data_IF_043242171335
#
_entry.id   IF_043242171335
#
_cell.length_a   1.000
_cell.length_b   1.000
_cell.length_c   1.000
_cell.angle_alpha   90.00
_cell.angle_beta   90.00
_cell.angle_gamma   90.00
#
_symmetry.space_group_name_H-M   'P 1'
#
loop_
_entity.id
_entity.type
_entity.pdbx_description
1 polymer ?
#
# COMPACT_ATOMS: atom_id res chain seq x y z
N UNK A 1 -12.32 7.21 27.27
CA UNK A 1 -13.59 6.04 26.24
C UNK A 1 -12.19 4.82 25.20
N UNK A 2 -11.40 6.17 24.66
CA UNK A 2 -10.53 5.40 24.12
C UNK A 2 -9.21 4.71 24.67
N UNK A 3 -8.61 4.85 25.37
CA UNK A 3 -8.19 4.46 27.04
C UNK A 3 -8.82 3.37 27.25
N UNK A 4 -9.98 2.88 27.47
CA UNK A 4 -10.86 2.32 27.94
C UNK A 4 -10.72 0.69 26.95
N UNK A 5 -11.71 1.29 25.72
CA UNK A 5 -10.84 -0.07 24.57
C UNK A 5 -9.50 -1.09 24.60
N UNK A 6 -8.52 -0.10 25.23
CA UNK A 6 -7.23 0.10 24.93
C UNK A 6 -6.48 -0.71 25.86
N UNK A 7 -7.46 0.01 27.08
CA UNK A 7 -6.68 -0.69 28.57
C UNK A 7 -7.74 -2.08 28.40
N UNK A 8 -8.94 -2.61 27.93
CA UNK A 8 -9.40 -3.92 27.62
C UNK A 8 -8.71 -4.61 27.00
N UNK A 9 -7.95 -4.45 25.93
CA UNK A 9 -7.00 -5.00 25.18
C UNK A 9 -5.87 -4.95 25.73
N UNK A 10 -5.04 -4.54 26.63
CA UNK A 10 -3.44 -4.63 27.11
C UNK A 10 -3.72 -5.15 28.35
N UNK A 11 -5.02 -5.42 29.05
CA UNK A 11 -4.75 -6.00 29.81
C UNK A 11 -4.76 -7.66 30.10
N UNK A 12 -4.74 -7.90 28.95
CA UNK A 12 -4.43 -9.25 27.91
C UNK A 12 -3.25 -9.42 27.92
N UNK A 13 -2.53 -8.71 27.68
CA UNK A 13 -1.06 -8.97 27.43
C UNK A 13 0.04 -8.51 28.22
N UNK A 14 -0.52 -8.16 29.15
CA UNK A 14 0.24 -8.10 30.80
C UNK A 14 -0.12 -8.80 31.47
N UNK A 15 -0.91 -10.03 31.76
CA UNK A 15 -1.12 -11.02 32.47
C UNK A 15 -0.08 -12.30 32.93
N UNK A 16 0.96 -12.90 31.27
CA UNK A 16 1.27 -13.52 30.82
C UNK A 16 2.60 -13.61 31.52
N UNK A 17 3.16 -12.08 32.12
CA UNK A 17 4.50 -12.04 32.87
C UNK A 17 5.37 -12.34 32.19
N UNK A 18 5.91 -12.17 31.02
CA UNK A 18 6.70 -12.08 29.68
C UNK A 18 7.05 -11.27 29.36
N UNK A 19 8.26 -10.06 29.42
CA UNK A 19 8.10 -8.79 28.96
C UNK A 19 8.28 -8.38 27.32
N UNK A 20 7.53 -9.20 26.86
CA UNK A 20 7.17 -8.90 25.30
C UNK A 20 5.85 -8.88 24.85
N UNK A 21 5.58 -7.13 24.60
CA UNK A 21 4.22 -6.68 24.10
C UNK A 21 4.69 -6.81 22.85
N UNK A 22 3.51 -8.22 22.30
CA UNK A 22 3.33 -8.75 20.86
C UNK A 22 1.80 -8.27 21.36
N UNK A 23 1.24 -7.81 20.27
CA UNK A 23 -0.39 -7.93 19.71
C UNK A 23 -0.81 -9.44 19.63
N UNK A 24 -1.69 -9.67 20.31
CA UNK A 24 -2.54 -11.19 19.68
C UNK A 24 -2.79 -11.12 18.12
N UNK A 25 -2.63 -12.42 17.73
CA UNK A 25 -2.95 -12.32 16.59
C UNK A 25 -4.64 -12.30 16.53
N UNK A 26 -5.08 -11.61 15.25
CA UNK A 26 -6.53 -11.43 15.07
C UNK A 26 -7.54 -13.20 14.99
N UNK A 27 -6.30 -13.75 14.62
CA UNK A 27 -7.07 -15.07 14.25
C UNK A 27 -6.80 -16.04 15.75
N UNK A 28 -5.90 -15.69 16.80
CA UNK A 28 -6.22 -16.38 18.31
C UNK A 28 -7.24 -15.91 18.79
N UNK A 29 -7.39 -14.04 18.53
CA UNK A 29 -8.41 -13.65 19.22
C UNK A 29 -10.20 -14.57 18.70
N UNK A 30 -9.95 -14.58 17.51
CA UNK A 30 -11.38 -15.01 17.42
C UNK A 30 -11.51 -16.49 18.17
N UNK A 31 -10.37 -17.28 18.00
CA UNK A 31 -10.41 -19.04 18.73
C UNK A 31 -11.01 -18.85 19.87
N UNK A 32 -10.02 -18.14 20.76
CA UNK A 32 -9.90 -17.69 21.95
C UNK A 32 -11.65 -17.13 22.54
N UNK A 33 -12.11 -16.32 21.71
CA UNK A 33 -13.72 -15.55 21.66
C UNK A 33 -14.88 -16.87 21.53
N UNK A 34 -14.39 -18.01 20.74
CA UNK A 34 -15.29 -18.65 20.61
C UNK A 34 -15.20 -20.13 21.01
N UNK A 35 -14.34 -20.41 22.07
CA UNK A 35 -14.32 -21.52 22.36
C UNK A 35 -13.50 -20.73 24.19
N UNK A 36 -14.19 -20.00 24.85
CA UNK A 36 -12.90 -20.08 25.85
C UNK A 36 -12.84 -20.64 27.40
N UNK A 37 -13.62 -22.41 27.12
CA UNK A 37 -13.30 -23.79 27.99
C UNK A 37 -12.16 -24.29 27.38
N UNK A 38 -11.36 -24.11 25.83
CA UNK A 38 -10.64 -24.67 25.69
C UNK A 38 -9.46 -25.13 26.46
N UNK A 39 -9.13 -26.59 26.55
CA UNK A 39 -8.19 -27.06 26.79
C UNK A 39 -6.71 -26.26 26.71
N UNK A 40 -5.46 -26.95 26.89
CA UNK A 40 -4.25 -26.61 26.39
C UNK A 40 -3.90 -27.58 25.18
N UNK A 41 -4.18 -28.34 25.57
CA UNK A 41 -4.13 -29.30 23.94
C UNK A 41 -5.36 -28.89 22.84
N UNK A 42 -5.96 -28.41 23.37
CA UNK A 42 -6.66 -27.84 21.93
C UNK A 42 -6.51 -26.40 21.58
N UNK A 43 -5.83 -25.14 22.72
CA UNK A 43 -5.53 -24.04 22.48
C UNK A 43 -3.98 -24.74 21.17
N UNK A 44 -3.24 -25.76 21.80
CA UNK A 44 -1.74 -25.86 21.05
C UNK A 44 -1.88 -26.21 19.95
N UNK A 45 -3.24 -27.27 19.53
CA UNK A 45 -3.62 -27.55 18.75
C UNK A 45 -4.01 -26.70 17.14
N UNK A 46 -4.75 -25.66 18.23
CA UNK A 46 -4.88 -24.14 17.09
C UNK A 46 -3.51 -23.27 16.91
N UNK A 47 -2.82 -23.42 17.56
CA UNK A 47 -1.75 -22.82 17.43
C UNK A 47 -0.55 -23.26 16.57
N UNK A 48 -0.59 -25.06 16.35
CA UNK A 48 0.28 -25.78 15.56
C UNK A 48 -0.44 -25.25 14.03
N UNK A 49 -1.64 -25.11 13.61
CA UNK A 49 -2.12 -25.47 12.67
C UNK A 49 -2.46 -24.02 11.68
N UNK A 50 -2.81 -22.87 12.60
CA UNK A 50 -2.65 -21.55 12.58
C UNK A 50 -1.21 -20.89 12.18
N UNK A 51 0.11 -22.37 12.15
CA UNK A 51 1.38 -21.75 11.80
C UNK A 51 1.30 -20.59 13.01
N UNK A 52 0.45 -20.13 14.29
CA UNK A 52 1.11 -18.99 15.09
C UNK A 52 2.20 -19.41 16.41
N UNK A 53 2.65 -20.66 16.13
CA UNK A 53 3.51 -21.20 17.16
C UNK A 53 5.07 -20.61 17.42
N UNK A 54 5.33 -19.96 16.25
CA UNK A 54 6.18 -19.02 16.37
C UNK A 54 6.77 -17.84 16.65
N UNK A 55 5.37 -17.37 17.21
CA UNK A 55 4.87 -16.06 17.72
C UNK A 55 5.24 -16.07 19.35
N UNK A 56 5.20 -17.32 19.68
CA UNK A 56 4.39 -17.59 21.07
C UNK A 56 5.16 -18.12 22.32
N UNK A 57 5.60 -17.87 23.42
CA UNK A 57 6.06 -18.44 24.61
C UNK A 57 4.19 -18.61 25.10
N UNK A 58 4.29 -20.34 25.17
CA UNK A 58 3.33 -21.27 25.82
C UNK A 58 2.11 -20.60 25.87
N UNK A 59 0.70 -20.03 25.28
CA UNK A 59 -0.42 -19.53 25.66
C UNK A 59 -1.49 -21.05 26.17
N UNK A 60 -1.90 -20.42 27.65
CA UNK A 60 -2.56 -21.57 28.25
C UNK A 60 -3.81 -21.39 28.13
N UNK A 61 -4.76 -22.35 28.77
CA UNK A 61 -6.15 -22.30 28.96
C UNK A 61 -6.09 -21.10 30.01
N UNK A 62 -5.41 -21.24 31.27
CA UNK A 62 -5.60 -20.03 32.44
C UNK A 62 -5.81 -18.46 31.44
N UNK A 63 -4.66 -18.94 30.43
CA UNK A 63 -4.59 -16.84 30.30
C UNK A 63 -5.83 -17.20 28.91
N UNK A 64 -7.02 -17.75 28.49
CA UNK A 64 -8.23 -17.89 28.31
C UNK A 64 -8.97 -17.76 28.94
N UNK A 65 -9.40 -18.10 30.30
CA UNK A 65 -10.34 -18.14 30.80
C UNK A 65 -9.95 -16.36 31.99
N UNK A 66 -9.13 -15.67 31.94
CA UNK A 66 -8.81 -14.41 32.19
C UNK A 66 -9.49 -13.65 31.33
N UNK A 67 -9.15 -13.99 30.61
CA UNK A 67 -9.53 -12.79 29.16
C UNK A 67 -11.51 -13.26 29.75
N UNK A 68 -12.04 -13.57 30.41
CA UNK A 68 -13.20 -13.89 30.37
C UNK A 68 -14.13 -14.29 31.21
N UNK A 69 -13.71 -12.90 32.41
CA UNK A 69 -15.04 -12.45 32.94
C UNK A 69 -16.06 -11.31 32.36
N UNK A 70 -15.55 -10.81 31.45
CA UNK A 70 -16.46 -10.11 30.52
C UNK A 70 -17.51 -11.40 29.50
N UNK A 71 -18.43 -10.69 29.30
CA UNK A 71 -19.28 -11.24 28.73
C UNK A 71 -19.36 -11.62 27.05
N UNK A 72 -19.29 -12.65 26.45
CA UNK A 72 -18.99 -12.81 25.30
C UNK A 72 -19.79 -11.72 24.25
N UNK A 73 -21.12 -11.16 24.38
CA UNK A 73 -21.78 -10.40 23.76
C UNK A 73 -21.29 -9.52 23.91
N UNK A 74 -20.68 -8.58 25.02
CA UNK A 74 -19.87 -7.56 25.58
C UNK A 74 -18.60 -6.78 24.48
N UNK A 75 -18.12 -8.70 24.81
CA UNK A 75 -16.75 -8.32 23.69
C UNK A 75 -17.34 -8.15 22.01
N UNK A 76 -17.74 -9.19 21.73
CA UNK A 76 -18.31 -8.73 20.48
C UNK A 76 -18.75 -7.74 20.02
N UNK A 77 -19.39 -7.39 20.98
CA UNK A 77 -19.93 -5.72 20.22
C UNK A 77 -18.95 -4.06 19.72
N UNK A 78 -17.71 -4.71 21.21
CA UNK A 78 -16.72 -3.59 21.19
C UNK A 78 -15.70 -3.92 20.02
N UNK A 79 -16.02 -5.02 19.48
CA UNK A 79 -14.96 -5.82 17.76
C UNK A 79 -15.51 -4.90 16.93
N UNK A 80 -16.97 -4.87 17.11
CA UNK A 80 -17.83 -4.98 15.89
C UNK A 80 -18.23 -3.36 15.56
N UNK A 81 -17.82 -2.05 17.00
CA UNK A 81 -18.21 -0.86 17.06
C UNK A 81 -16.57 -0.47 17.49
N UNK A 82 -16.36 -0.31 16.74
CA UNK A 82 -14.63 0.39 17.82
C UNK A 82 -14.35 1.68 18.33
N UNK A 83 -15.89 2.42 17.83
CA UNK A 83 -15.54 3.90 18.49
C UNK A 83 -17.04 4.41 19.19
N UNK A 84 -17.73 3.02 19.55
CA UNK A 84 -18.59 3.18 20.77
C UNK A 84 -18.08 3.93 22.16
N UNK A 85 -19.28 4.74 22.23
CA UNK A 85 -19.41 5.46 23.47
C UNK A 85 -19.89 5.09 24.52
N UNK A 86 -19.19 5.75 25.84
CA UNK A 86 -20.15 5.31 26.82
C UNK A 86 -21.35 5.00 26.89
N UNK A 87 -22.07 5.73 26.46
CA UNK A 87 -23.70 5.94 26.76
C UNK A 87 -24.08 4.54 25.49
N UNK A 88 -23.75 4.66 24.92
CA UNK A 88 -23.70 3.12 23.36
C UNK A 88 -23.58 1.93 23.77
N UNK A 89 -22.39 1.72 24.71
CA UNK A 89 -21.94 0.71 25.48
C UNK A 89 -23.08 0.24 26.46
N UNK A 90 -23.39 1.36 27.41
CA UNK A 90 -24.65 1.42 28.20
C UNK A 90 -25.97 0.87 28.01
N UNK A 91 -26.20 1.24 27.04
CA UNK A 91 -27.66 1.06 25.89
C UNK A 91 -27.56 -0.53 25.55
N UNK A 92 -26.11 -0.41 25.19
CA UNK A 92 -25.96 -2.44 24.46
C UNK A 92 -26.43 -2.92 25.77
N UNK A 93 -25.56 -3.00 27.28
CA UNK A 93 -25.62 -3.75 28.20
C UNK A 93 -26.89 -4.07 28.23
N UNK A 94 -27.48 -2.54 28.90
CA UNK A 94 -28.67 -2.58 29.02
C UNK A 94 -30.09 -3.21 27.90
N UNK A 95 -29.57 -3.73 26.79
CA UNK A 95 -30.69 -3.95 25.75
C UNK A 95 -30.70 -5.39 25.81
N UNK A 96 -29.56 -6.36 26.41
CA UNK A 96 -29.03 -7.46 26.82
C UNK A 96 -29.47 -8.23 27.80
N UNK A 97 -30.55 -8.90 27.86
CA UNK A 97 -30.95 -9.28 28.82
C UNK A 97 -30.19 -10.32 29.96
N UNK A 98 -29.29 -10.97 29.28
CA UNK A 98 -28.16 -11.90 30.03
C UNK A 98 -27.16 -10.80 30.36
N UNK A 99 -27.33 -9.66 30.43
CA UNK A 99 -26.00 -8.52 30.52
C UNK A 99 -26.65 -7.53 31.95
N UNK A 100 -27.97 -6.84 31.68
CA UNK A 100 -28.93 -6.28 32.42
C UNK A 100 -28.65 -6.54 33.97
N UNK A 101 -28.27 -7.97 34.44
CA UNK A 101 -28.46 -8.28 35.73
C UNK A 101 -26.82 -8.70 36.25
N UNK A 102 -26.14 -8.22 35.36
CA UNK A 102 -24.33 -7.99 35.60
C UNK A 102 -24.15 -7.05 35.86
N UNK A 103 -22.86 -7.09 37.05
CA UNK A 103 -22.22 -5.66 37.11
C UNK A 103 -21.84 -5.08 36.07
N UNK A 104 -21.13 -5.33 35.21
CA UNK A 104 -20.61 -4.84 33.58
C UNK A 104 -21.11 -3.16 33.82
N UNK A 105 -22.33 -2.94 33.68
CA UNK A 105 -23.22 -1.54 33.68
C UNK A 105 -22.43 -0.62 34.60
N UNK A 106 -21.98 -0.82 36.03
CA UNK A 106 -21.33 -0.46 36.94
C UNK A 106 -20.41 -0.54 36.68
N UNK A 107 -19.72 -1.69 36.42
CA UNK A 107 -18.03 -1.59 35.85
C UNK A 107 -17.29 -0.52 34.95
N UNK A 108 -18.01 -0.13 33.83
CA UNK A 108 -17.42 0.23 32.57
C UNK A 108 -17.98 1.79 33.06
N UNK A 109 -19.34 1.75 33.96
CA UNK A 109 -18.99 3.88 34.49
C UNK A 109 -17.87 3.79 35.20
N UNK A 110 -17.80 2.79 36.57
CA UNK A 110 -16.58 3.67 37.27
C UNK A 110 -14.90 3.38 36.65
N UNK A 111 -14.73 2.66 35.33
CA UNK A 111 -13.92 2.45 34.53
C UNK A 111 -13.57 3.66 33.60
N UNK A 112 -14.80 4.64 33.29
CA UNK A 112 -14.48 6.01 32.68
C UNK A 112 -14.93 7.18 33.46
N UNK A 113 -14.96 6.94 34.82
CA UNK A 113 -15.01 7.91 35.98
C UNK A 113 -13.70 8.31 36.56
N UNK A 114 -12.95 7.35 36.72
CA UNK A 114 -11.69 6.73 36.96
C UNK A 114 -11.37 6.38 38.82
N UNK A 115 -12.62 6.21 39.15
CA UNK A 115 -12.78 6.09 40.60
C UNK A 115 -12.39 4.34 40.91
N UNK A 116 -12.23 3.62 39.98
CA UNK A 116 -11.19 2.44 40.75
C UNK A 116 -12.18 1.71 41.23
N UNK A 117 -11.72 -0.01 40.36
CA UNK A 117 -12.73 -0.82 41.30
C UNK A 117 -11.93 -0.93 42.92
N UNK A 118 -12.90 -0.56 43.48
CA UNK A 118 -12.28 -0.64 45.26
C UNK A 118 -12.30 -1.88 45.99
N UNK A 119 -12.65 -2.77 45.15
CA UNK A 119 -12.76 -4.28 44.98
C UNK A 119 -12.12 -5.18 43.94
N UNK A 120 -10.98 -5.25 43.49
CA UNK A 120 -10.59 -5.81 42.50
C UNK A 120 -9.05 -6.10 42.84
N UNK A 121 -8.52 -7.11 42.24
CA UNK A 121 -6.92 -7.97 42.98
C UNK A 121 -5.82 -7.28 42.11
N UNK A 122 -5.83 -5.78 41.81
CA UNK A 122 -4.84 -4.59 41.24
C UNK A 122 -4.29 -4.30 41.74
N UNK A 123 -2.89 -4.27 42.09
CA UNK A 123 -1.94 -2.77 42.64
C UNK A 123 -2.77 -1.48 42.28
N UNK A 124 -2.31 -0.97 43.15
CA UNK A 124 -2.74 0.64 42.97
C UNK A 124 -1.53 1.16 42.00
N UNK A 125 -0.14 0.82 41.47
CA UNK A 125 1.01 0.92 40.65
C UNK A 125 0.98 0.64 39.34
N UNK A 126 -0.32 -0.90 39.12
CA UNK A 126 -0.77 -1.23 37.95
C UNK A 126 -1.55 -0.13 37.36
N UNK A 127 -2.67 0.53 38.20
CA UNK A 127 -3.05 1.42 37.73
C UNK A 127 -3.01 2.93 37.24
N UNK A 128 -1.50 3.18 37.93
CA UNK A 128 -0.72 4.64 37.32
C UNK A 128 -0.10 4.08 36.67
N UNK A 129 0.10 2.86 35.96
CA UNK A 129 1.51 2.18 34.53
C UNK A 129 0.06 2.41 33.91
N UNK A 130 -1.09 2.16 33.77
CA UNK A 130 -2.28 1.68 32.89
C UNK A 130 -2.75 3.12 32.20
N UNK A 131 -2.90 4.17 33.50
CA UNK A 131 -2.39 5.85 33.02
C UNK A 131 -2.23 6.25 31.99
N UNK A 132 -0.52 6.06 32.75
CA UNK A 132 0.36 6.77 31.58
C UNK A 132 0.50 6.39 30.44
N UNK A 133 0.52 5.13 30.40
CA UNK A 133 0.31 3.77 28.98
C UNK A 133 -1.19 4.43 28.27
N UNK A 134 -1.86 4.76 29.05
CA UNK A 134 -2.96 5.04 27.73
C UNK A 134 -2.59 6.60 27.08
N UNK A 135 -1.62 7.68 28.29
CA UNK A 135 -1.48 8.53 27.95
C UNK A 135 -0.45 8.71 26.47
N UNK A 136 0.69 7.89 26.74
CA UNK A 136 1.44 7.17 25.97
C UNK A 136 0.97 6.39 24.75
N UNK A 137 -0.02 5.74 24.73
CA UNK A 137 -0.85 5.69 23.92
C UNK A 137 -1.60 6.32 22.96
N UNK A 138 -2.23 7.32 23.20
CA UNK A 138 -3.18 8.20 22.03
C UNK A 138 -1.86 8.81 22.00
N UNK A 139 -0.66 8.99 22.52
CA UNK A 139 0.19 9.39 21.67
C UNK A 139 0.86 8.52 21.03
N UNK A 140 0.85 7.29 20.87
CA UNK A 140 1.39 6.05 20.05
C UNK A 140 0.60 6.20 18.79
N UNK A 141 -0.56 6.04 19.22
CA UNK A 141 -1.59 5.43 17.94
C UNK A 141 -2.08 7.02 17.48
N UNK A 142 -2.06 8.23 17.98
CA UNK A 142 -1.57 9.10 17.28
C UNK A 142 -0.61 8.94 16.03
N UNK A 143 0.88 8.22 17.29
CA UNK A 143 1.64 8.53 16.30
C UNK A 143 1.95 7.49 14.93
N UNK A 144 1.14 6.54 15.03
CA UNK A 144 1.16 5.14 14.31
C UNK A 144 0.02 5.61 12.98
N UNK A 145 -1.38 6.04 13.53
CA UNK A 145 -2.00 6.82 12.47
C UNK A 145 -1.74 8.49 11.58
N UNK A 146 -0.88 8.85 12.30
CA UNK A 146 -0.30 10.35 12.24
C UNK A 146 1.53 9.72 12.10
N UNK A 147 1.46 8.98 11.00
CA UNK A 147 2.90 9.70 9.99
C UNK A 147 4.32 9.27 10.66
N UNK A 148 4.61 7.89 10.25
CA UNK A 148 6.17 8.18 9.59
C UNK A 148 5.43 8.24 7.94
N UNK A 149 5.08 9.46 7.42
CA UNK A 149 5.12 9.93 6.52
C UNK A 149 6.24 9.87 5.71
N UNK A 150 7.52 9.89 6.30
CA UNK A 150 8.93 9.60 5.78
C UNK A 150 8.75 7.84 5.25
N UNK A 151 8.64 7.02 5.82
CA UNK A 151 8.31 5.33 5.34
C UNK A 151 7.14 5.58 4.65
N UNK A 152 5.95 6.36 4.24
CA UNK A 152 4.60 6.26 3.44
C UNK A 152 5.59 6.75 1.91
N UNK A 153 6.13 7.72 2.34
CA UNK A 153 6.86 8.34 1.07
C UNK A 153 7.63 7.67 0.21
N UNK A 154 8.48 6.82 0.95
CA UNK A 154 9.54 5.91 0.48
C UNK A 154 9.29 4.57 -0.08
N UNK A 155 7.67 3.99 0.50
CA UNK A 155 6.91 2.69 -0.21
C UNK A 155 6.83 3.07 -1.15
N UNK A 156 6.19 4.41 -1.53
CA UNK A 156 5.71 4.63 -2.99
C UNK A 156 6.39 5.31 -3.86
N UNK A 157 7.76 5.76 -3.21
CA UNK A 157 8.65 6.04 -4.56
C UNK A 157 9.16 5.13 -4.92
N UNK A 158 9.62 4.41 -4.09
CA UNK A 158 10.64 2.57 -4.20
C UNK A 158 9.37 2.37 -5.30
N UNK A 159 8.22 2.19 -4.50
CA UNK A 159 7.22 1.56 -5.77
C UNK A 159 6.93 1.96 -7.38
N UNK A 160 7.65 3.39 -7.11
CA UNK A 160 7.21 4.28 -8.37
C UNK A 160 8.34 3.65 -9.01
N UNK A 161 10.00 3.57 -8.72
CA UNK A 161 11.43 3.52 -8.99
C UNK A 161 11.24 1.82 -9.63
N UNK A 162 10.42 0.54 -8.74
CA UNK A 162 10.51 -0.71 -9.08
C UNK A 162 9.64 -0.54 -10.49
N UNK A 163 8.26 0.01 -10.10
CA UNK A 163 7.33 0.21 -11.55
C UNK A 163 8.33 0.31 -13.04
N UNK A 164 9.43 1.20 -13.21
CA UNK A 164 9.61 1.74 -14.30
C UNK A 164 11.04 0.68 -14.19
N UNK A 165 11.77 0.16 -13.58
CA UNK A 165 12.71 -0.70 -14.03
C UNK A 165 12.25 -2.50 -14.01
N UNK A 166 11.40 -2.46 -13.48
CA UNK A 166 10.83 -3.82 -14.20
C UNK A 166 9.63 -3.98 -15.14
N UNK A 167 9.05 -2.62 -15.47
CA UNK A 167 8.51 -2.45 -16.70
C UNK A 167 9.54 -2.52 -18.10
N UNK A 168 9.29 -3.45 -18.55
CA UNK A 168 9.89 -3.71 -19.85
C UNK A 168 9.63 -2.64 -20.95
N UNK A 169 7.90 -2.26 -21.19
CA UNK A 169 7.18 -1.67 -21.05
C UNK A 169 8.03 0.13 -21.47
N UNK A 170 8.21 0.78 -20.06
CA UNK A 170 8.52 1.76 -19.50
C UNK A 170 10.21 2.23 -20.54
N UNK A 171 10.78 0.89 -19.66
CA UNK A 171 12.27 0.99 -20.39
C UNK A 171 12.74 1.02 -21.70
N UNK A 172 11.93 0.45 -22.71
CA UNK A 172 12.08 0.39 -23.86
C UNK A 172 11.07 1.80 -24.60
N UNK A 173 10.10 2.31 -23.66
CA UNK A 173 9.86 3.10 -24.25
C UNK A 173 10.98 4.69 -23.97
N UNK A 174 11.27 4.77 -23.17
CA UNK A 174 12.63 5.63 -22.40
C UNK A 174 13.19 5.63 -23.47
N UNK A 175 14.15 4.62 -23.42
CA UNK A 175 14.83 4.19 -24.25
C UNK A 175 14.43 4.67 -25.79
N UNK A 176 13.15 4.49 -26.79
CA UNK A 176 13.29 4.98 -27.78
C UNK A 176 12.96 6.67 -27.72
N UNK A 177 12.56 7.27 -26.67
CA UNK A 177 12.66 8.90 -26.83
C UNK A 177 14.30 9.27 -26.89
N UNK A 178 15.22 8.46 -26.39
CA UNK A 178 16.46 9.30 -26.80
C UNK A 178 17.62 8.83 -27.38
N UNK A 179 17.27 7.53 -28.25
CA UNK A 179 17.76 7.15 -29.38
C UNK A 179 18.63 8.07 -30.52
N UNK A 180 18.52 9.63 -30.79
CA UNK A 180 18.98 10.43 -31.59
C UNK A 180 19.80 11.44 -30.63
N UNK A 181 19.68 11.37 -29.19
CA UNK A 181 20.58 11.85 -28.40
C UNK A 181 19.42 13.66 -28.55
N UNK A 182 18.37 13.82 -28.54
CA UNK A 182 17.89 14.89 -27.84
C UNK A 182 18.70 15.61 -27.08
N UNK A 183 18.75 17.76 -26.67
CA UNK A 183 19.55 17.83 -26.13
C UNK A 183 18.62 17.58 -24.62
N UNK A 184 19.12 17.61 -23.23
CA UNK A 184 18.40 17.25 -21.75
C UNK A 184 17.56 17.67 -21.74
N UNK A 185 17.46 19.28 -22.21
CA UNK A 185 15.61 20.01 -21.77
C UNK A 185 14.78 19.49 -22.17
N UNK A 186 14.90 18.92 -23.30
CA UNK A 186 13.82 18.24 -24.38
C UNK A 186 13.63 16.63 -23.64
N UNK A 187 14.90 15.87 -23.47
CA UNK A 187 14.41 14.83 -22.98
C UNK A 187 13.41 15.10 -21.53
N UNK A 188 13.95 15.92 -20.31
CA UNK A 188 13.11 15.93 -19.45
C UNK A 188 11.85 16.43 -19.63
N UNK A 189 11.66 17.65 -20.82
CA UNK A 189 9.77 17.71 -21.03
C UNK A 189 9.24 16.55 -21.80
N UNK A 190 9.59 15.63 -22.22
CA UNK A 190 8.79 14.53 -22.64
C UNK A 190 8.80 13.69 -21.93
N UNK A 191 9.77 13.33 -20.37
CA UNK A 191 9.55 12.24 -19.74
C UNK A 191 8.22 12.88 -18.49
N UNK A 192 8.66 14.19 -18.37
CA UNK A 192 7.84 14.66 -17.37
C UNK A 192 6.16 14.86 -18.39
N UNK A 193 6.27 15.04 -19.43
CA UNK A 193 4.71 15.43 -20.45
C UNK A 193 4.36 13.47 -20.04
N UNK A 194 4.88 12.77 -20.32
CA UNK A 194 4.51 11.48 -19.85
C UNK A 194 4.28 11.27 -19.03
N UNK A 195 4.58 11.53 -17.49
CA UNK A 195 4.34 10.82 -16.34
C UNK A 195 3.34 11.84 -15.69
N UNK A 196 2.99 12.98 -16.72
CA UNK A 196 1.47 13.68 -15.97
C UNK A 196 0.73 13.18 -16.58
N UNK A 197 0.43 12.64 -17.66
CA UNK A 197 -0.60 12.15 -18.36
C UNK A 197 -0.62 10.78 -17.66
N UNK A 198 0.45 10.27 -17.51
CA UNK A 198 0.34 8.62 -16.67
C UNK A 198 -0.04 9.29 -15.50
N UNK A 199 -0.02 10.23 -14.29
CA UNK A 199 -0.64 10.67 -12.88
C UNK A 199 -2.00 10.81 -13.52
N UNK A 200 -2.69 11.55 -14.95
CA UNK A 200 -4.24 11.34 -15.27
C UNK A 200 -5.17 10.70 -14.89
N UNK A 201 -4.34 9.64 -15.84
CA UNK A 201 -4.98 8.07 -15.47
C UNK A 201 -5.19 7.37 -14.72
N UNK A 202 -4.17 7.20 -13.81
CA UNK A 202 -3.70 6.69 -12.62
C UNK A 202 -4.99 7.10 -11.00
N UNK A 203 -4.83 8.82 -11.62
CA UNK A 203 -6.07 9.13 -10.81
C UNK A 203 -7.21 8.34 -11.23
N UNK A 204 -7.60 8.51 -12.65
CA UNK A 204 -8.88 8.01 -13.02
C UNK A 204 -9.24 7.03 -12.98
N UNK A 205 -7.87 5.99 -13.35
CA UNK A 205 -8.88 4.63 -12.60
C UNK A 205 -8.71 4.41 -11.59
N UNK A 206 -7.19 4.54 -10.48
CA UNK A 206 -7.95 4.57 -8.94
C UNK A 206 -8.95 4.85 -8.04
N UNK A 207 -9.48 5.82 -9.00
CA UNK A 207 -10.69 6.32 -8.35
C UNK A 207 -12.04 5.79 -8.66
N UNK A 208 -11.90 4.57 -9.94
CA UNK A 208 -12.98 3.56 -10.75
C UNK A 208 -13.81 4.84 -11.63
N UNK A 209 -13.17 5.82 -11.84
CA UNK A 209 -13.74 6.53 -12.65
C UNK A 209 -13.58 6.24 -14.41
N UNK A 210 -12.83 5.85 -14.35
CA UNK A 210 -12.65 5.22 -15.96
C UNK A 210 -11.84 3.71 -15.83
N UNK A 211 -12.20 2.88 -16.30
CA UNK A 211 -11.83 1.49 -16.42
C UNK A 211 -11.74 1.08 -17.87
N UNK A 212 -10.38 0.76 -18.63
CA UNK A 212 -10.74 -0.08 -19.47
C UNK A 212 -10.01 -1.26 -19.23
N UNK A 213 -10.45 -1.83 -20.22
CA UNK A 213 -9.55 -3.79 -20.57
C UNK A 213 -8.23 -3.47 -20.91
N UNK A 214 -7.16 -4.14 -19.94
CA UNK A 214 -6.28 -4.45 -20.37
C UNK A 214 -5.82 -4.79 -21.52
N UNK A 215 -6.83 -5.98 -21.92
CA UNK A 215 -6.74 -6.76 -23.29
C UNK A 215 -7.21 -5.54 -24.67
N UNK A 216 -7.28 -4.32 -24.19
CA UNK A 216 -7.36 -3.14 -25.22
C UNK A 216 -6.18 -2.32 -25.09
N UNK A 217 -5.66 -1.60 -23.35
CA UNK A 217 -4.82 -0.61 -23.32
C UNK A 217 -3.11 -1.44 -23.48
N UNK A 218 -3.08 -2.52 -23.32
CA UNK A 218 -1.59 -2.92 -23.24
C UNK A 218 -1.23 -3.54 -24.87
N UNK A 219 -1.99 -3.82 -25.78
CA UNK A 219 -1.61 -3.37 -27.38
C UNK A 219 -1.34 -1.99 -27.98
N UNK A 220 -2.58 -1.00 -27.02
CA UNK A 220 -1.55 0.24 -27.46
C UNK A 220 -0.46 0.49 -26.81
N UNK A 221 -0.33 0.27 -25.74
CA UNK A 221 0.99 0.88 -25.03
C UNK A 221 2.30 -0.12 -25.84
N UNK A 222 1.84 -1.13 -26.48
CA UNK A 222 3.49 -1.66 -26.96
C UNK A 222 3.11 -1.29 -28.64
N UNK A 223 1.94 -1.01 -28.54
CA UNK A 223 2.05 -0.56 -30.77
C UNK A 223 2.39 1.04 -30.09
N UNK A 224 2.42 1.99 -29.10
CA UNK A 224 3.05 3.36 -28.91
C UNK A 224 4.73 3.12 -28.99
N UNK A 225 5.50 1.82 -28.05
CA UNK A 225 6.54 1.97 -28.37
C UNK A 225 7.38 1.64 -29.61
N UNK A 226 7.05 0.64 -30.48
CA UNK A 226 7.56 0.69 -31.46
C UNK A 226 7.02 1.45 -32.42
N UNK A 227 5.40 2.43 -32.09
CA UNK A 227 5.57 3.59 -33.12
C UNK A 227 6.33 4.66 -32.60
N UNK A 228 7.28 5.25 -31.34
CA UNK A 228 8.02 5.50 -31.16
C UNK A 228 9.35 5.40 -31.42
N UNK A 229 10.21 4.11 -31.66
CA UNK A 229 11.11 3.46 -31.55
C UNK A 229 11.15 3.55 -33.19
N UNK A 230 10.64 3.31 -34.02
CA UNK A 230 10.65 3.63 -35.40
C UNK A 230 10.31 5.00 -35.85
N UNK A 231 9.09 5.94 -35.57
CA UNK A 231 9.15 6.98 -36.27
C UNK A 231 10.43 8.01 -35.76
N UNK A 232 10.95 7.79 -34.54
CA UNK A 232 12.05 8.98 -34.14
C UNK A 232 13.36 8.42 -34.65
N UNK A 233 13.55 7.69 -35.73
CA UNK A 233 15.03 7.14 -36.28
C UNK A 233 14.55 7.36 -37.87
N UNK A 234 13.51 6.79 -38.03
CA UNK A 234 13.61 6.48 -39.46
C UNK A 234 12.47 7.84 -40.48
N UNK A 235 11.86 8.19 -39.47
CA UNK A 235 10.59 9.30 -40.23
C UNK A 235 11.09 10.99 -39.45
N UNK A 236 12.07 11.28 -38.29
CA UNK A 236 11.85 12.24 -38.23
C UNK A 236 12.97 13.33 -39.08
N UNK A 237 13.51 12.89 -39.74
CA UNK A 237 14.14 13.11 -41.24
C UNK A 237 13.32 13.76 -42.32
N UNK A 238 12.13 12.90 -42.55
CA UNK A 238 11.16 12.42 -43.76
C UNK A 238 10.11 13.92 -43.19
N UNK A 239 9.70 13.42 -42.28
CA UNK A 239 8.30 14.20 -41.81
C UNK A 239 8.88 15.45 -40.29
N UNK A 240 9.54 16.54 -40.72
CA UNK A 240 10.03 17.44 -39.91
C UNK A 240 8.93 17.71 -38.62
N UNK A 241 7.43 17.78 -39.03
CA UNK A 241 5.97 18.32 -38.29
C UNK A 241 5.92 17.23 -36.97
N UNK A 242 6.07 15.75 -37.33
CA UNK A 242 6.58 14.83 -36.32
C UNK A 242 7.73 15.56 -35.23
N UNK A 243 8.81 15.40 -35.87
CA UNK A 243 9.99 16.26 -34.86
C UNK A 243 9.84 17.64 -34.64
N UNK A 244 8.58 18.26 -34.97
CA UNK A 244 8.52 19.48 -33.76
C UNK A 244 8.70 19.14 -32.42
N UNK A 245 8.56 20.08 -31.30
CA UNK A 245 8.83 19.17 -30.21
C UNK A 245 6.95 19.28 -29.63
N UNK A 246 6.31 20.51 -30.10
CA UNK A 246 4.87 20.46 -29.07
C UNK A 246 3.89 18.87 -29.99
N UNK A 247 4.03 18.79 -31.52
CA UNK A 247 3.86 17.45 -31.74
C UNK A 247 4.07 16.13 -31.21
N UNK A 248 5.55 16.02 -30.52
CA UNK A 248 6.14 14.77 -30.00
C UNK A 248 5.56 15.12 -28.74
N UNK A 249 5.81 16.04 -28.06
CA UNK A 249 5.04 16.09 -26.33
C UNK A 249 3.62 15.77 -26.63
N UNK A 250 2.47 16.14 -27.17
CA UNK A 250 1.44 15.84 -27.73
C UNK A 250 0.92 13.98 -27.69
N UNK A 251 2.28 13.61 -28.79
CA UNK A 251 2.26 12.56 -28.80
C UNK A 251 2.42 11.44 -27.71
N UNK A 252 3.46 12.20 -26.96
CA UNK A 252 4.03 11.51 -25.73
C UNK A 252 3.03 11.41 -24.92
N UNK A 253 2.15 12.79 -24.91
CA UNK A 253 1.54 12.49 -23.46
C UNK A 253 0.22 11.42 -23.96
N UNK A 254 -0.43 11.49 -25.09
CA UNK A 254 -1.42 10.54 -25.55
C UNK A 254 -0.61 9.50 -25.02
N UNK A 255 -0.15 8.77 -25.29
CA UNK A 255 0.64 7.48 -24.78
C UNK A 255 1.38 7.22 -23.59
N UNK A 256 1.59 8.31 -22.88
CA UNK A 256 1.12 8.24 -21.44
C UNK A 256 -0.13 7.91 -20.41
N UNK A 257 -1.27 8.59 -21.37
CA UNK A 257 -2.45 8.55 -20.99
C UNK A 257 -2.62 7.09 -20.77
N UNK A 258 -2.56 6.04 -21.97
CA UNK A 258 -2.69 5.09 -21.58
C UNK A 258 -1.95 3.95 -21.21
N UNK A 259 -0.65 4.71 -21.02
CA UNK A 259 0.41 3.88 -19.90
C UNK A 259 -0.22 3.78 -18.39
N UNK A 260 -0.64 5.40 -17.83
CA UNK A 260 -1.37 4.86 -17.17
C UNK A 260 -2.35 4.13 -16.51
N UNK A 261 -3.37 3.72 -17.85
CA UNK A 261 -4.76 2.69 -17.67
C UNK A 261 -4.08 1.52 -16.78
N UNK A 262 -3.01 1.16 -18.13
CA UNK A 262 -2.16 -0.29 -17.91
C UNK A 262 -1.72 -0.73 -16.65
N UNK A 263 -1.51 0.64 -15.66
CA UNK A 263 -0.88 -0.16 -14.16
C UNK A 263 -2.27 0.35 -13.33
N UNK A 264 -3.24 1.06 -13.66
CA UNK A 264 -4.54 1.81 -12.90
C UNK A 264 -4.78 1.26 -11.92
N UNK A 265 -5.38 -0.70 -12.47
CA UNK A 265 -6.01 -1.67 -12.08
C UNK A 265 -5.29 -2.02 -10.75
N UNK A 266 -3.82 -2.21 -10.86
CA UNK A 266 -2.50 -2.97 -9.68
C UNK A 266 -2.44 -2.01 -8.78
N UNK A 267 -2.33 -0.68 -9.09
CA UNK A 267 -2.39 0.82 -8.69
C UNK A 267 -3.29 0.59 -7.37
N UNK A 268 -4.82 0.18 -7.46
CA UNK A 268 -6.11 0.59 -7.42
C UNK A 268 -6.37 -0.77 -5.67
N UNK A 269 -5.49 -1.90 -6.40
CA UNK A 269 -5.73 -2.56 -5.81
C UNK A 269 -4.20 -2.73 -3.94
N UNK A 270 -3.44 -1.61 -4.22
CA UNK A 270 -2.71 -1.55 -3.43
C UNK A 270 -2.53 0.11 -3.01
N UNK A 271 -3.58 0.50 -3.55
CA UNK A 271 -3.81 1.84 -2.90
C UNK A 271 -4.57 2.38 -1.59
N UNK A 272 -4.30 3.39 -1.65
CA UNK A 272 -4.87 3.06 0.46
C UNK A 272 -6.00 4.19 0.27
N UNK A 273 -6.65 3.55 1.50
CA UNK A 273 -8.12 4.17 1.64
C UNK A 273 -8.10 5.91 0.96
N UNK A 274 -8.97 6.12 0.38
CA UNK A 274 -9.40 7.56 -0.11
C UNK A 274 -8.27 8.78 0.55
N UNK A 275 -8.48 9.08 1.65
CA UNK A 275 -7.86 9.95 2.12
C UNK A 275 -6.16 10.05 1.90
N UNK A 276 -5.61 9.25 0.82
CA UNK A 276 -4.18 9.07 0.97
C UNK A 276 -4.01 8.52 -0.35
N UNK A 277 -4.77 8.56 -1.19
CA UNK A 277 -5.12 8.50 -2.76
C UNK A 277 -3.95 9.20 -3.28
N UNK A 278 -3.87 10.57 -3.13
CA UNK A 278 -3.50 11.33 -3.64
C UNK A 278 -2.08 11.62 -3.20
N UNK A 279 -1.48 11.71 -1.83
CA UNK A 279 -0.24 11.45 -1.42
C UNK A 279 0.71 10.35 -2.26
N UNK A 280 -0.81 9.04 -2.16
CA UNK A 280 0.49 7.89 -2.47
C UNK A 280 1.11 7.98 -3.95
N UNK A 281 -0.08 8.77 -5.07
CA UNK A 281 0.30 8.97 -6.41
C UNK A 281 1.23 9.98 -6.62
N UNK A 282 1.46 11.03 -5.65
CA UNK A 282 2.66 12.07 -5.70
C UNK A 282 3.83 11.20 -4.88
N UNK A 283 4.15 10.88 -4.47
CA UNK A 283 5.24 9.71 -4.00
C UNK A 283 5.72 8.96 -5.41
N UNK A 284 4.41 7.82 -5.61
CA UNK A 284 4.93 6.95 -6.37
C UNK A 284 5.36 7.97 -7.90
N UNK A 285 4.70 8.71 -8.49
CA UNK A 285 4.95 9.55 -9.32
C UNK A 285 6.53 10.68 -9.06
N UNK A 286 6.61 10.71 -8.27
CA UNK A 286 8.31 10.71 -8.21
C UNK A 286 9.45 9.71 -8.36
N UNK A 287 8.86 8.05 -7.99
CA UNK A 287 9.48 7.63 -7.81
C UNK A 287 9.51 7.13 -9.26
N UNK A 288 8.29 7.11 -10.14
CA UNK A 288 8.66 7.38 -11.50
C UNK A 288 9.87 8.45 -12.54
N UNK A 289 9.82 9.20 -12.08
CA UNK A 289 10.79 10.14 -13.01
C UNK A 289 11.94 9.84 -11.74
N UNK A 290 12.31 9.44 -11.30
CA UNK A 290 13.07 9.26 -10.60
C UNK A 290 14.05 7.52 -11.42
N UNK A 291 13.36 6.62 -11.25
CA UNK A 291 13.28 5.35 -12.38
C UNK A 291 13.50 5.76 -13.44
N UNK A 292 12.92 6.59 -14.14
CA UNK A 292 13.36 7.33 -15.28
C UNK A 292 14.59 7.81 -15.76
N UNK A 293 15.27 8.89 -14.47
CA UNK A 293 16.23 9.25 -14.56
C UNK A 293 17.73 8.20 -14.50
N UNK A 294 17.44 7.56 -13.76
CA UNK A 294 18.28 6.31 -13.66
C UNK A 294 17.91 5.58 -14.89
N UNK A 295 17.32 5.30 -15.64
CA UNK A 295 17.38 4.63 -17.09
C UNK A 295 18.43 5.40 -18.18
N UNK A 296 17.93 6.51 -18.30
CA UNK A 296 18.38 8.13 -18.65
C UNK A 296 19.88 8.14 -18.39
N UNK A 297 20.16 8.02 -16.91
CA UNK A 297 21.71 8.06 -16.81
C UNK A 297 22.80 6.14 -17.20
N UNK A 298 21.96 5.44 -17.42
CA UNK A 298 22.41 4.27 -17.82
C UNK A 298 22.85 4.44 -19.56
N UNK A 299 21.77 4.66 -20.42
CA UNK A 299 20.83 4.80 -21.88
C UNK A 299 22.12 5.47 -22.30
N UNK A 300 21.69 6.70 -22.01
CA UNK A 300 22.57 8.31 -22.38
C UNK A 300 24.19 8.36 -22.30
N UNK A 301 24.83 7.99 -21.95
CA UNK A 301 26.25 7.36 -21.13
C UNK A 301 26.93 6.54 -22.63
N UNK A 302 25.85 5.70 -23.25
CA UNK A 302 26.50 4.63 -24.04
C UNK A 302 25.82 4.67 -25.29
N UNK A 303 25.08 5.40 -25.62
CA UNK A 303 24.46 6.12 -26.76
C UNK A 303 25.76 7.04 -27.40
N UNK A 304 25.96 8.10 -26.38
CA UNK A 304 27.32 8.94 -26.44
C UNK A 304 28.50 8.20 -26.72
N UNK A 305 28.72 7.25 -26.51
CA UNK A 305 30.16 6.32 -26.23
C UNK A 305 30.10 5.68 -27.95
N UNK A 306 29.02 5.08 -28.63
CA UNK A 306 28.65 4.87 -29.29
C UNK A 306 28.81 5.70 -30.82
N UNK A 307 28.20 6.90 -30.82
CA UNK A 307 28.46 8.45 -30.87
C UNK A 307 29.92 8.69 -31.26
N UNK A 308 30.62 8.22 -30.29
CA UNK A 308 32.34 8.79 -30.29
C UNK A 308 33.05 7.84 -31.19
N UNK A 309 32.59 7.08 -30.97
CA UNK A 309 33.48 5.58 -31.95
C UNK A 309 32.37 5.58 -33.10
N UNK A 310 31.59 6.49 -33.68
CA UNK A 310 30.75 6.51 -34.86
C UNK A 310 30.13 5.05 -34.70
N UNK A 311 29.70 4.33 -34.24
CA UNK A 311 29.36 3.05 -34.67
C UNK A 311 27.59 3.62 -34.47
N UNK A 312 27.41 4.99 -34.13
CA UNK A 312 25.78 5.24 -33.74
C UNK A 312 24.82 4.69 -35.50
N UNK A 313 25.57 5.29 -36.24
CA UNK A 313 25.11 4.70 -38.00
C UNK A 313 24.37 3.45 -37.73
N UNK A 314 25.18 2.75 -37.25
CA UNK A 314 24.70 1.27 -37.65
C UNK A 314 23.49 0.78 -36.48
N UNK A 315 24.08 1.07 -34.89
CA UNK A 315 23.91 0.50 -33.91
C UNK A 315 22.18 1.08 -33.17
N UNK A 316 22.27 2.48 -33.96
CA UNK A 316 20.97 3.44 -33.36
C UNK A 316 19.75 2.89 -34.12
N UNK A 317 19.69 2.92 -35.71
CA UNK A 317 18.90 1.86 -36.74
C UNK A 317 18.80 0.57 -35.89
N UNK A 318 20.07 -0.39 -35.38
CA UNK A 318 19.61 -1.71 -35.14
C UNK A 318 18.56 -1.81 -33.89
N UNK A 319 18.57 -0.88 -33.08
CA UNK A 319 18.33 -0.65 -31.76
C UNK A 319 16.77 -0.64 -31.96
N UNK A 320 16.43 0.62 -32.78
CA UNK A 320 15.39 0.95 -33.21
C UNK A 320 14.40 0.12 -34.02
N UNK A 321 14.73 -1.10 -34.56
CA UNK A 321 14.23 -2.12 -35.54
C UNK A 321 13.85 -3.13 -34.28
N UNK A 322 15.08 -3.46 -33.38
CA UNK A 322 14.95 -4.37 -32.69
C UNK A 322 13.90 -3.82 -31.69
N UNK A 323 13.74 -2.80 -30.85
CA UNK A 323 12.69 -2.22 -29.72
C UNK A 323 11.30 -2.37 -31.37
N UNK A 324 11.15 -1.99 -32.23
CA UNK A 324 9.75 -2.16 -32.57
C UNK A 324 9.31 -3.39 -33.04
N UNK A 325 10.18 -4.33 -33.28
CA UNK A 325 9.85 -5.85 -33.33
C UNK A 325 9.45 -6.73 -32.60
N UNK A 326 9.89 -6.10 -31.40
CA UNK A 326 9.99 -6.93 -29.87
C UNK A 326 8.41 -6.09 -29.36
N UNK A 327 8.13 -5.05 -30.17
CA UNK A 327 6.83 -4.26 -29.06
C UNK A 327 5.57 -4.55 -29.98
N UNK A 328 5.95 -4.92 -31.64
CA UNK A 328 4.98 -5.08 -32.47
C UNK A 328 4.84 -7.06 -32.28
N UNK A 329 5.60 -8.17 -31.97
CA UNK A 329 5.58 -8.74 -31.51
C UNK A 329 4.94 -8.92 -29.86
N UNK A 330 4.74 -8.31 -29.41
CA UNK A 330 3.92 -7.80 -27.94
C UNK A 330 2.65 -7.48 -28.34
N UNK A 331 2.38 -6.76 -29.40
CA UNK A 331 0.79 -6.33 -29.75
C UNK A 331 -0.04 -7.53 -29.83
N UNK A 332 0.69 -8.61 -31.20
CA UNK A 332 0.14 -9.71 -31.42
C UNK A 332 0.16 -10.73 -30.33
N UNK A 333 0.96 -10.88 -29.24
CA UNK A 333 0.67 -11.78 -28.17
C UNK A 333 -0.44 -11.25 -27.46
N UNK A 334 -0.66 -9.96 -26.98
CA UNK A 334 -1.89 -9.20 -26.32
C UNK A 334 -2.80 -9.53 -26.91
N UNK A 335 -2.98 -9.14 -28.37
CA UNK A 335 -4.38 -9.31 -29.35
C UNK A 335 -4.90 -10.82 -29.57
N UNK A 336 -3.88 -12.19 -29.26
CA UNK A 336 -4.36 -13.03 -29.95
C UNK A 336 -4.54 -14.66 -28.61
N UNK A 337 -3.85 -14.08 -27.66
CA UNK A 337 -3.18 -14.90 -26.53
C UNK A 337 -3.47 -14.28 -25.14
#
# INVERSE_FOLDING_TARGET
MKKLIIALTLGFSLLSGSGYAHSIPPELLAFMASNPDASDEEMQAFLDESGLNETSEVWTADDNAQAFNMPPELIQFLIDNPDANEPEILTFIESQPSLADTDWAEKIKTLVDGDGFDESPFSLNDLVLLNQIGDTFDEAYKTQNDLNWLQFAKNYIVLGIEHILIGLDHILFVMSLVLLLPPWRKIIGMVTAFTLAHSVTLILGGTNILTISGSIVEPIIAASIAYMAFTTVFLSKKYPWFAQAHARLGVIFLFGLFHGLGFAGVFAEVAPEASRLLPSLLFFNVGVEIGQLVVLALFVPFLWALKHFKLDRYFVPFFAVIISALALWWVFVRIFF
#
